data_IF_128904917428
#
_entry.id   IF_128904917428
#
_cell.length_a   1.000
_cell.length_b   1.000
_cell.length_c   1.000
_cell.angle_alpha   90.00
_cell.angle_beta   90.00
_cell.angle_gamma   90.00
#
_symmetry.space_group_name_H-M   'P 1'
#
loop_
_entity.id
_entity.type
_entity.pdbx_description
1 polymer ?
#
# COMPACT_ATOMS: atom_id res chain seq x y z
N UNK A 1 -5.44 -1.03 26.02
CA UNK A 1 -6.49 -0.81 26.95
C UNK A 1 -7.53 -2.48 26.81
N UNK A 2 -7.58 -2.25 25.60
CA UNK A 2 -9.32 -3.22 25.13
C UNK A 2 -8.36 -4.57 25.67
N UNK A 3 -7.01 -4.98 25.33
CA UNK A 3 -6.78 -6.49 25.82
C UNK A 3 -6.85 -6.60 27.27
N UNK A 4 -6.36 -5.33 27.91
CA UNK A 4 -5.99 -5.60 29.19
C UNK A 4 -7.95 -5.40 30.20
N UNK A 5 -8.50 -4.82 29.50
CA UNK A 5 -10.09 -4.71 29.99
C UNK A 5 -10.69 -5.84 29.87
N UNK A 6 -10.42 -6.81 28.59
CA UNK A 6 -10.84 -8.02 28.62
C UNK A 6 -9.98 -9.30 28.93
N UNK A 7 -9.01 -8.79 29.66
CA UNK A 7 -8.00 -10.37 30.45
C UNK A 7 -7.28 -10.94 29.02
N UNK A 8 -7.15 -10.30 27.83
CA UNK A 8 -6.63 -11.13 27.01
C UNK A 8 -5.18 -10.83 27.02
N UNK A 9 -4.79 -9.49 27.70
CA UNK A 9 -3.38 -9.62 27.82
C UNK A 9 -2.80 -10.14 29.13
N UNK A 10 -1.08 -10.58 29.13
CA UNK A 10 -0.22 -10.80 30.23
C UNK A 10 0.10 -9.48 30.70
N UNK A 11 0.64 -9.94 32.01
CA UNK A 11 1.15 -8.77 32.58
C UNK A 11 2.24 -8.43 32.14
N UNK A 12 2.64 -7.51 32.41
CA UNK A 12 4.06 -6.45 31.90
C UNK A 12 4.51 -5.72 32.89
N UNK A 13 5.71 -5.31 32.95
CA UNK A 13 6.69 -4.48 33.37
C UNK A 13 6.64 -3.13 32.84
N UNK A 14 6.87 -2.35 33.41
CA UNK A 14 6.67 -0.82 33.27
C UNK A 14 7.78 -0.64 32.11
N UNK A 15 8.97 -1.62 31.81
CA UNK A 15 9.88 -1.34 31.07
C UNK A 15 9.34 -2.09 29.76
N UNK A 16 9.02 -3.54 29.92
CA UNK A 16 8.59 -4.11 28.78
C UNK A 16 7.18 -3.03 28.01
N UNK A 17 6.05 -2.32 28.46
CA UNK A 17 5.39 -1.36 27.74
C UNK A 17 6.20 -0.49 27.56
N UNK A 18 7.21 0.11 28.17
CA UNK A 18 7.88 1.56 27.48
C UNK A 18 8.28 1.15 26.44
N UNK A 19 9.41 -0.15 26.43
CA UNK A 19 9.55 -1.13 25.35
C UNK A 19 8.35 -0.70 23.95
N UNK A 20 7.38 -1.43 24.30
CA UNK A 20 6.26 -1.55 23.42
C UNK A 20 5.86 -0.40 23.04
N UNK A 21 5.97 0.69 23.63
CA UNK A 21 4.79 2.02 22.96
C UNK A 21 5.95 2.71 22.45
N UNK A 22 7.38 2.62 22.92
CA UNK A 22 8.48 3.45 22.06
C UNK A 22 9.29 2.54 20.85
N UNK A 23 8.70 1.86 20.24
CA UNK A 23 9.40 0.85 19.31
C UNK A 23 8.94 1.57 18.25
N UNK A 24 9.75 2.24 17.54
CA UNK A 24 9.93 3.09 16.50
C UNK A 24 9.57 2.50 14.84
N UNK A 25 9.79 1.37 14.63
CA UNK A 25 9.39 0.93 13.55
C UNK A 25 7.65 0.42 13.70
N UNK A 26 7.29 0.23 14.58
CA UNK A 26 5.61 0.59 13.95
C UNK A 26 4.90 1.70 14.67
N UNK A 27 5.32 2.38 15.99
CA UNK A 27 5.04 3.56 16.56
C UNK A 27 4.01 4.39 15.57
N UNK A 28 4.59 5.01 14.77
CA UNK A 28 4.18 5.98 13.41
C UNK A 28 2.96 5.58 12.33
N UNK A 29 3.56 4.35 11.83
CA UNK A 29 2.77 3.90 10.12
C UNK A 29 2.95 2.24 9.85
N UNK A 30 3.91 2.11 11.00
CA UNK A 30 4.43 0.74 10.85
C UNK A 30 3.26 -0.25 10.56
N UNK A 31 3.41 -2.00 10.75
CA UNK A 31 2.09 -2.86 10.90
C UNK A 31 2.03 -2.73 12.22
N UNK A 32 0.62 -2.46 12.51
CA UNK A 32 -0.24 -2.62 13.70
C UNK A 32 0.16 -4.02 14.48
N UNK A 33 0.90 -3.64 15.46
CA UNK A 33 0.98 -5.11 16.65
C UNK A 33 0.17 -4.67 18.14
N UNK A 34 0.34 -6.42 18.47
CA UNK A 34 -0.75 -6.22 19.92
C UNK A 34 0.24 -6.31 20.51
N UNK A 35 -0.19 -6.48 22.01
CA UNK A 35 0.93 -7.08 23.28
C UNK A 35 1.01 -8.56 23.38
N UNK A 36 -0.10 -9.02 22.97
CA UNK A 36 -0.38 -10.77 22.85
C UNK A 36 1.00 -10.77 21.48
N UNK A 37 1.84 -10.49 20.27
CA UNK A 37 2.36 -10.61 19.44
C UNK A 37 4.02 -10.19 19.82
N UNK A 38 3.80 -9.13 20.88
CA UNK A 38 5.03 -8.42 20.64
C UNK A 38 5.41 -9.14 22.22
N UNK A 39 5.17 -8.70 23.33
CA UNK A 39 5.68 -9.64 24.64
C UNK A 39 6.37 -10.85 24.44
N UNK A 40 5.81 -11.91 23.74
CA UNK A 40 6.32 -13.23 23.68
C UNK A 40 7.94 -13.09 22.71
N UNK A 41 7.57 -12.08 22.09
CA UNK A 41 9.34 -11.84 20.93
C UNK A 41 9.96 -11.24 21.75
N UNK A 42 9.82 -10.04 22.58
CA UNK A 42 10.31 -9.53 23.64
C UNK A 42 11.39 -10.45 24.19
N UNK A 43 10.22 -11.54 25.04
CA UNK A 43 10.84 -12.08 26.31
C UNK A 43 11.36 -13.25 25.66
N UNK A 44 11.51 -13.89 24.20
CA UNK A 44 12.84 -14.69 24.01
C UNK A 44 13.99 -14.87 24.20
N UNK A 45 14.72 -16.03 24.69
CA UNK A 45 16.34 -15.59 24.65
C UNK A 45 16.87 -15.44 22.97
N UNK A 46 15.74 -15.38 22.21
CA UNK A 46 16.52 -15.57 20.89
C UNK A 46 17.59 -14.02 20.67
N UNK A 47 17.07 -13.05 21.28
CA UNK A 47 17.23 -11.74 20.80
C UNK A 47 18.63 -11.34 20.95
N UNK A 48 19.23 -12.00 22.25
CA UNK A 48 20.67 -12.12 22.61
C UNK A 48 21.32 -13.00 21.90
N UNK A 49 21.05 -13.43 20.85
CA UNK A 49 21.96 -14.25 19.74
C UNK A 49 22.09 -12.85 19.05
N UNK A 50 23.01 -13.33 17.95
CA UNK A 50 23.39 -12.14 16.46
C UNK A 50 23.24 -13.22 15.90
N UNK A 51 22.57 -12.95 14.68
CA UNK A 51 22.16 -13.83 13.82
C UNK A 51 22.42 -13.01 12.50
N UNK A 52 23.68 -13.40 11.90
CA UNK A 52 23.99 -12.58 11.25
C UNK A 52 23.03 -13.01 9.81
N UNK A 53 22.63 -13.63 9.46
CA UNK A 53 22.41 -13.83 8.45
C UNK A 53 20.59 -13.45 8.40
N UNK A 54 20.13 -13.39 9.04
CA UNK A 54 19.21 -12.61 9.66
C UNK A 54 19.14 -11.04 9.68
N UNK A 55 20.63 -10.41 9.97
CA UNK A 55 20.83 -9.16 10.19
C UNK A 55 21.01 -8.53 8.34
N UNK A 56 21.77 -9.57 7.64
CA UNK A 56 21.83 -9.67 6.38
C UNK A 56 20.45 -8.96 5.57
N UNK A 57 19.27 -10.41 6.10
CA UNK A 57 17.99 -10.02 5.51
C UNK A 57 17.42 -9.09 5.85
N UNK A 58 17.66 -8.41 6.88
CA UNK A 58 17.09 -7.04 7.38
C UNK A 58 17.31 -5.96 6.38
N UNK A 59 18.97 -5.90 6.34
CA UNK A 59 19.42 -5.12 5.67
C UNK A 59 19.22 -4.53 4.06
N UNK A 60 18.99 -5.90 3.80
CA UNK A 60 18.46 -5.88 2.36
C UNK A 60 16.99 -5.64 1.96
N UNK A 61 16.15 -6.26 3.15
CA UNK A 61 14.39 -5.89 3.04
C UNK A 61 14.47 -4.44 2.82
N UNK A 62 15.34 -3.54 4.41
CA UNK A 62 15.25 -2.17 4.57
C UNK A 62 15.75 -1.18 3.58
N UNK A 63 16.74 -1.82 2.39
CA UNK A 63 16.89 -1.18 1.11
C UNK A 63 16.34 -1.30 0.12
N UNK A 64 15.47 -2.56 -0.48
CA UNK A 64 14.51 -2.49 -1.39
C UNK A 64 13.24 -1.62 -0.34
N UNK A 65 12.65 -1.62 0.40
CA UNK A 65 11.74 -0.57 0.93
C UNK A 65 11.96 0.84 0.84
N UNK A 66 13.61 1.23 1.18
CA UNK A 66 13.86 2.48 1.05
C UNK A 66 14.16 2.94 -0.80
N UNK A 67 14.48 2.04 -1.55
CA UNK A 67 14.33 2.09 -2.71
C UNK A 67 13.00 2.39 -3.26
N UNK A 68 11.86 1.66 -3.06
CA UNK A 68 10.66 1.59 -3.28
C UNK A 68 10.03 3.10 -2.94
N UNK A 69 10.36 3.60 -1.63
CA UNK A 69 9.75 4.72 -1.34
C UNK A 69 10.76 5.91 -1.86
N UNK A 70 11.72 6.14 -2.26
CA UNK A 70 12.21 7.17 -2.45
C UNK A 70 12.99 7.14 -3.94
N UNK A 71 12.64 6.24 -5.15
CA UNK A 71 12.82 5.93 -6.63
C UNK A 71 11.73 5.46 -7.30
N UNK A 72 10.42 5.12 -6.39
CA UNK A 72 9.07 4.96 -6.78
C UNK A 72 8.22 5.50 -6.61
N UNK A 73 8.28 5.79 -5.03
CA UNK A 73 6.51 6.40 -5.05
C UNK A 73 7.28 7.57 -4.60
N UNK A 74 7.97 8.60 -4.75
CA UNK A 74 8.32 10.07 -4.37
C UNK A 74 8.03 10.57 -6.10
N UNK A 75 8.48 9.36 -7.12
CA UNK A 75 8.53 10.10 -8.26
C UNK A 75 7.35 10.22 -9.04
N UNK A 76 6.52 9.04 -8.64
CA UNK A 76 4.82 9.15 -9.01
C UNK A 76 4.27 10.18 -8.21
N UNK A 77 4.24 10.36 -7.03
CA UNK A 77 3.93 11.17 -6.24
C UNK A 77 4.02 12.41 -6.58
N UNK A 78 4.77 13.44 -7.12
CA UNK A 78 5.42 14.15 -7.83
C UNK A 78 4.14 14.59 -9.08
N UNK A 79 4.24 13.27 -9.90
CA UNK A 79 3.47 13.58 -11.15
C UNK A 79 2.02 13.34 -10.42
N UNK A 80 1.32 12.80 -9.60
CA UNK A 80 0.38 13.08 -8.91
C UNK A 80 -0.13 14.12 -8.47
N UNK A 81 0.95 14.92 -7.74
CA UNK A 81 0.59 16.46 -6.68
C UNK A 81 -0.08 17.08 -8.32
N UNK A 82 1.23 17.24 -9.31
CA UNK A 82 0.97 18.05 -10.19
C UNK A 82 -0.18 18.03 -11.31
N UNK A 83 -0.63 16.36 -11.44
CA UNK A 83 -1.60 16.02 -12.01
C UNK A 83 -3.05 16.62 -11.46
N UNK A 84 -3.38 16.50 -10.17
CA UNK A 84 -4.22 16.66 -9.47
C UNK A 84 -4.17 18.58 -9.17
N UNK A 85 -3.28 19.04 -9.08
CA UNK A 85 -2.93 20.72 -9.32
C UNK A 85 -3.31 21.49 -10.75
N UNK A 86 -3.48 20.27 -11.85
CA UNK A 86 -3.83 21.17 -12.67
C UNK A 86 -5.02 19.94 -13.94
N UNK A 87 -5.66 19.45 -13.37
CA UNK A 87 -6.81 18.79 -13.28
C UNK A 87 -7.66 19.18 -14.95
N UNK A 88 -7.86 20.63 -14.56
CA UNK A 88 -8.44 21.67 -15.79
C UNK A 88 -7.71 21.70 -17.36
N UNK A 89 -5.82 21.09 -17.25
CA UNK A 89 -5.45 20.74 -18.41
C UNK A 89 -5.27 19.60 -18.98
N UNK A 90 -5.43 18.33 -17.92
CA UNK A 90 -5.55 17.46 -18.50
C UNK A 90 -6.90 16.63 -19.44
N UNK A 91 -6.16 16.14 -20.27
CA UNK A 91 -7.33 15.09 -20.67
C UNK A 91 -8.01 13.62 -20.40
N UNK A 92 -8.77 12.92 -21.18
CA UNK A 92 -8.93 11.68 -20.37
C UNK A 92 -7.84 10.61 -20.20
N UNK A 93 -6.89 10.22 -21.16
CA UNK A 93 -5.55 9.65 -21.26
C UNK A 93 -4.68 9.97 -20.41
N UNK A 94 -4.38 11.09 -19.99
CA UNK A 94 -3.55 12.01 -19.22
C UNK A 94 -4.08 11.67 -17.72
N UNK A 95 -5.12 11.76 -17.06
CA UNK A 95 -5.99 11.76 -16.13
C UNK A 95 -6.07 10.25 -15.63
N UNK A 96 -5.79 8.97 -16.67
CA UNK A 96 -6.13 7.87 -16.11
C UNK A 96 -4.41 7.58 -16.11
N UNK A 97 -3.57 7.79 -16.95
CA UNK A 97 -2.31 7.82 -15.91
C UNK A 97 -2.00 8.68 -14.66
N UNK A 98 -2.36 9.76 -14.12
CA UNK A 98 -2.49 10.11 -12.86
C UNK A 98 -2.88 8.98 -11.83
N UNK A 99 -3.96 8.44 -12.43
CA UNK A 99 -4.75 7.65 -11.24
C UNK A 99 -3.86 6.71 -11.22
N UNK A 100 -3.26 5.68 -11.91
CA UNK A 100 -2.84 4.52 -12.42
C UNK A 100 -1.25 4.66 -11.10
N UNK A 101 -0.78 6.10 -11.40
CA UNK A 101 0.60 6.73 -11.05
C UNK A 101 -0.33 6.53 -9.43
N UNK A 102 -0.84 6.96 -9.09
CA UNK A 102 -1.65 7.22 -7.55
C UNK A 102 -1.37 5.74 -7.03
N UNK A 103 -2.36 4.96 -7.87
CA UNK A 103 -2.07 3.52 -7.23
C UNK A 103 -0.98 2.41 -7.00
N UNK A 104 0.37 3.36 -8.30
CA UNK A 104 1.71 3.05 -7.93
C UNK A 104 2.38 3.72 -6.43
N UNK A 105 2.14 4.92 -6.10
CA UNK A 105 2.76 5.79 -5.18
C UNK A 105 2.30 5.39 -4.15
N UNK A 106 0.90 4.77 -3.73
CA UNK A 106 0.26 4.34 -2.90
C UNK A 106 1.27 2.90 -1.99
N UNK A 107 0.88 2.23 -2.87
CA UNK A 107 1.56 1.04 -2.80
C UNK A 107 3.09 0.64 -2.71
N UNK A 108 3.67 1.48 -3.13
CA UNK A 108 5.33 1.86 -3.36
C UNK A 108 5.91 2.72 -1.81
N UNK A 109 4.70 3.59 -1.24
CA UNK A 109 4.95 4.34 -0.09
C UNK A 109 4.51 3.53 0.76
N UNK A 110 3.46 2.60 1.07
CA UNK A 110 3.56 2.18 2.11
C UNK A 110 4.05 0.46 2.04
N UNK A 111 4.24 0.03 1.25
CA UNK A 111 5.06 -1.20 1.38
C UNK A 111 6.27 -1.03 1.51
N UNK A 112 6.96 0.16 1.27
CA UNK A 112 8.47 0.59 1.00
C UNK A 112 8.01 1.02 2.83
N UNK A 113 7.72 1.93 3.58
CA UNK A 113 7.77 1.73 4.97
C UNK A 113 7.71 0.84 5.59
N UNK A 114 6.45 -0.32 5.33
CA UNK A 114 6.74 -1.37 5.74
C UNK A 114 7.25 -2.32 5.96
N UNK A 115 8.31 -2.34 5.00
CA UNK A 115 9.41 -3.28 4.41
C UNK A 115 10.95 -2.60 5.23
N UNK A 116 10.85 -1.36 5.31
CA UNK A 116 11.97 -1.12 6.44
C UNK A 116 11.99 -1.12 7.81
N UNK A 117 10.57 -1.20 8.08
CA UNK A 117 10.52 -1.03 9.54
C UNK A 117 10.17 -2.97 9.82
N UNK A 118 9.97 -3.68 9.05
CA UNK A 118 10.25 -5.60 9.10
C UNK A 118 12.13 -5.45 8.91
N UNK A 119 12.08 -4.96 8.26
CA UNK A 119 14.41 -5.00 7.97
C UNK A 119 14.30 -4.42 9.67
N UNK A 120 14.66 -3.47 9.68
CA UNK A 120 15.05 -2.89 11.34
C UNK A 120 14.63 -3.68 12.04
N UNK A 121 13.19 -4.24 11.75
CA UNK A 121 12.86 -5.41 13.27
C UNK A 121 13.92 -7.06 13.03
N UNK A 122 14.70 -7.10 12.06
CA UNK A 122 15.29 -8.31 11.40
C UNK A 122 16.33 -8.25 12.05
N UNK A 123 16.65 -6.69 11.95
CA UNK A 123 18.23 -6.33 12.34
C UNK A 123 18.43 -6.72 14.22
N UNK A 124 17.12 -6.43 14.68
CA UNK A 124 16.91 -6.17 16.40
C UNK A 124 16.46 -7.10 16.54
N UNK A 125 16.75 -8.46 15.74
CA UNK A 125 16.00 -10.00 16.09
C UNK A 125 14.31 -9.75 16.62
N UNK A 126 13.89 -9.18 15.79
CA UNK A 126 12.27 -8.94 16.29
C UNK A 126 11.40 -9.19 14.97
N UNK A 127 10.14 -9.85 15.48
CA UNK A 127 8.94 -9.94 14.07
C UNK A 127 8.20 -8.88 14.12
N UNK A 128 7.94 -8.33 12.60
CA UNK A 128 6.92 -7.75 12.94
C UNK A 128 5.89 -8.27 12.09
N UNK A 129 4.49 -8.44 11.88
CA UNK A 129 3.52 -8.42 11.20
C UNK A 129 3.92 -8.26 9.80
N UNK A 130 3.38 -8.75 9.02
CA UNK A 130 3.27 -8.45 7.49
C UNK A 130 2.32 -7.50 6.86
N UNK A 131 2.62 -6.71 6.35
CA UNK A 131 1.11 -5.85 6.11
C UNK A 131 0.74 -5.73 4.70
N UNK A 132 1.59 -6.01 3.76
CA UNK A 132 1.53 -6.51 2.00
C UNK A 132 1.81 -7.63 1.63
N UNK A 133 0.95 -8.46 0.82
CA UNK A 133 1.34 -9.69 0.47
C UNK A 133 0.98 -9.92 -1.32
N UNK A 134 1.50 -8.77 -1.93
CA UNK A 134 1.37 -8.47 -3.21
C UNK A 134 -0.11 -8.28 -3.79
N UNK A 135 -0.33 -7.92 -3.00
CA UNK A 135 -2.48 -6.94 -3.38
C UNK A 135 -2.73 -7.36 -4.61
N UNK A 136 -2.14 -6.47 -5.72
CA UNK A 136 -2.35 -6.98 -7.34
C UNK A 136 -2.64 -7.58 -7.89
N UNK A 137 -2.09 -9.00 -7.23
CA UNK A 137 -2.36 -10.23 -7.86
C UNK A 137 -3.69 -10.90 -7.62
N UNK A 138 -4.27 -9.90 -6.30
CA UNK A 138 -5.77 -10.44 -5.98
C UNK A 138 -7.01 -10.53 -7.55
N UNK A 139 -7.66 -11.55 -7.37
CA UNK A 139 -9.07 -11.78 -8.04
C UNK A 139 -9.99 -11.19 -7.83
N UNK A 140 -10.22 -10.68 -6.27
CA UNK A 140 -11.11 -10.33 -6.13
C UNK A 140 -11.16 -9.22 -5.18
N UNK A 141 -12.25 -8.82 -4.70
CA UNK A 141 -11.95 -7.05 -3.37
C UNK A 141 -11.50 -8.00 -1.95
N UNK A 142 -12.32 -8.65 -2.11
CA UNK A 142 -12.25 -10.04 -0.23
C UNK A 142 -10.32 -10.18 -1.01
N UNK A 143 -10.14 -10.86 -1.43
CA UNK A 143 -8.53 -11.07 -1.62
C UNK A 143 -7.61 -9.88 -1.41
N UNK A 144 -8.01 -9.12 -2.07
CA UNK A 144 -7.00 -7.65 -2.36
C UNK A 144 -6.96 -7.20 -0.62
N UNK A 145 -7.97 -7.22 0.41
CA UNK A 145 -8.05 -7.00 1.64
C UNK A 145 -7.46 -8.19 2.66
N UNK A 146 -7.55 -9.65 1.74
CA UNK A 146 -6.53 -10.28 2.49
C UNK A 146 -4.90 -9.94 2.37
N UNK A 147 -4.50 -9.25 1.06
CA UNK A 147 -3.00 -9.04 0.81
C UNK A 147 -2.78 -7.34 1.25
N UNK A 148 -3.77 -6.48 1.23
CA UNK A 148 -3.79 -5.53 1.71
C UNK A 148 -3.71 -4.83 3.09
N UNK A 149 -3.10 -4.03 3.62
CA UNK A 149 -3.32 -3.36 4.88
C UNK A 149 -3.02 -4.34 6.52
N UNK A 150 -2.88 -5.48 5.78
CA UNK A 150 -2.96 -6.98 6.82
C UNK A 150 -3.29 -7.03 8.28
N UNK A 151 -2.34 -5.89 8.90
CA UNK A 151 -2.25 -5.42 10.78
C UNK A 151 -3.78 -4.85 10.59
N UNK A 152 -4.18 -3.65 9.74
CA UNK A 152 -5.40 -3.06 10.00
C UNK A 152 -6.41 -4.22 9.72
N UNK A 153 -6.42 -4.89 8.64
CA UNK A 153 -7.47 -5.97 8.76
C UNK A 153 -7.85 -7.02 9.67
N UNK A 154 -6.78 -7.04 10.21
CA UNK A 154 -6.60 -7.83 11.45
C UNK A 154 -7.06 -7.37 12.60
N UNK A 155 -6.73 -5.88 12.89
CA UNK A 155 -7.51 -5.36 14.19
C UNK A 155 -8.83 -5.07 13.65
N UNK A 156 -9.48 -4.23 12.51
CA UNK A 156 -10.52 -3.98 12.35
C UNK A 156 -11.35 -5.62 13.11
N UNK A 157 -11.41 -6.73 12.48
CA UNK A 157 -11.54 -8.01 12.42
C UNK A 157 -11.54 -8.37 14.43
N UNK A 158 -10.48 -8.26 15.20
CA UNK A 158 -10.27 -9.05 16.41
C UNK A 158 -11.50 -7.70 17.42
N UNK A 159 -11.35 -5.70 16.75
CA UNK A 159 -11.75 -5.11 17.69
C UNK A 159 -12.95 -4.89 17.23
N UNK A 160 -13.86 -5.01 16.29
CA UNK A 160 -15.03 -4.68 15.45
C UNK A 160 -16.10 -5.34 14.87
N UNK A 161 -15.21 -6.28 14.03
CA UNK A 161 -16.46 -7.84 13.67
C UNK A 161 -16.28 -8.67 14.47
N UNK A 162 -15.57 -9.40 14.79
CA UNK A 162 -15.86 -10.25 15.98
C UNK A 162 -16.93 -10.05 17.14
N UNK A 163 -16.60 -8.41 18.12
CA UNK A 163 -17.56 -8.34 18.86
C UNK A 163 -18.92 -8.35 18.33
N UNK A 164 -18.99 -7.63 16.66
CA UNK A 164 -20.50 -7.25 16.53
C UNK A 164 -21.02 -8.90 16.23
N UNK A 165 -20.33 -9.72 17.03
CA UNK A 165 -21.36 -11.12 16.21
C UNK A 165 -20.31 -12.21 15.01
N UNK A 166 -19.24 -11.11 14.29
CA UNK A 166 -18.73 -11.85 13.35
C UNK A 166 -19.85 -12.30 12.18
N UNK A 167 -19.66 -14.12 11.56
CA UNK A 167 -20.14 -14.77 10.58
C UNK A 167 -21.24 -15.25 11.40
N UNK A 168 -21.08 -15.50 13.01
CA UNK A 168 -21.96 -16.47 13.34
C UNK A 168 -23.35 -16.46 13.55
N UNK A 169 -24.27 -15.45 13.03
CA UNK A 169 -25.18 -14.65 13.13
C UNK A 169 -25.98 -14.95 11.77
N UNK A 170 -25.50 -15.96 10.77
CA UNK A 170 -26.27 -15.60 9.64
C UNK A 170 -25.47 -14.28 8.76
N UNK A 171 -25.69 -14.64 7.40
CA UNK A 171 -25.09 -13.76 6.32
C UNK A 171 -25.88 -12.29 6.17
N UNK A 172 -26.83 -12.06 6.09
CA UNK A 172 -27.30 -11.07 6.50
C UNK A 172 -26.13 -9.91 7.81
N UNK A 173 -26.31 -10.54 8.75
CA UNK A 173 -25.42 -10.33 10.26
C UNK A 173 -24.12 -10.13 9.77
N UNK A 174 -23.65 -10.95 8.99
CA UNK A 174 -22.27 -11.07 8.13
C UNK A 174 -22.02 -9.51 7.67
N UNK A 175 -23.20 -9.50 6.36
CA UNK A 175 -22.71 -8.60 5.49
C UNK A 175 -22.86 -7.42 6.65
N UNK A 176 -23.71 -6.90 7.57
CA UNK A 176 -24.20 -5.62 7.77
C UNK A 176 -22.98 -5.08 8.79
N UNK A 177 -21.96 -6.07 9.29
CA UNK A 177 -20.77 -6.29 10.22
C UNK A 177 -19.77 -5.59 9.39
N UNK A 178 -19.74 -6.08 8.04
CA UNK A 178 -18.72 -6.14 6.90
C UNK A 178 -18.29 -4.60 6.48
N UNK A 179 -20.06 -4.10 5.87
CA UNK A 179 -20.50 -2.73 6.02
C UNK A 179 -19.81 -1.57 7.36
N UNK A 180 -20.06 -1.87 8.72
CA UNK A 180 -19.40 -1.23 9.66
C UNK A 180 -18.02 -1.54 10.12
N UNK A 181 -17.52 -2.40 9.57
CA UNK A 181 -15.86 -2.39 9.67
C UNK A 181 -15.43 -1.39 8.68
N UNK A 182 -15.99 -1.42 7.29
CA UNK A 182 -15.28 -0.81 5.87
C UNK A 182 -15.68 1.00 6.76
N UNK A 183 -17.43 1.40 7.13
CA UNK A 183 -17.17 2.55 7.44
C UNK A 183 -16.26 3.08 8.63
N UNK A 184 -15.99 2.37 9.42
CA UNK A 184 -14.99 2.46 10.37
C UNK A 184 -13.91 2.84 9.75
N UNK A 185 -13.50 2.09 9.03
CA UNK A 185 -12.28 1.84 8.18
C UNK A 185 -11.95 3.65 7.49
N UNK A 186 -13.03 3.78 6.90
CA UNK A 186 -13.02 4.98 6.30
C UNK A 186 -13.06 6.10 7.29
N UNK A 187 -13.33 6.27 8.09
CA UNK A 187 -13.84 7.29 9.66
C UNK A 187 -12.46 7.39 9.61
N UNK A 188 -11.68 6.49 10.03
CA UNK A 188 -9.98 6.20 10.20
C UNK A 188 -9.17 6.54 9.72
N UNK A 189 -9.39 6.81 8.18
CA UNK A 189 -7.87 7.56 7.59
C UNK A 189 -8.60 8.84 7.82
N UNK A 190 -9.54 9.86 8.01
CA UNK A 190 -9.47 11.17 8.26
C UNK A 190 -10.89 11.43 8.30
N UNK A 191 -11.26 12.90 8.62
CA UNK A 191 -12.58 13.50 8.83
C UNK A 191 -13.27 14.14 7.68
N UNK A 192 -13.09 13.33 6.27
CA UNK A 192 -13.59 13.65 5.19
C UNK A 192 -15.07 12.52 4.35
N UNK A 193 -15.84 12.82 4.35
CA UNK A 193 -16.71 12.33 3.23
C UNK A 193 -16.10 11.27 2.18
N UNK A 194 -15.19 12.19 1.91
CA UNK A 194 -14.38 11.18 0.61
C UNK A 194 -14.07 9.67 1.15
N UNK A 195 -13.61 9.44 2.14
CA UNK A 195 -13.24 8.72 3.04
C UNK A 195 -14.45 7.69 3.67
N UNK A 196 -15.34 8.35 3.89
CA UNK A 196 -16.88 7.77 4.15
C UNK A 196 -17.26 7.15 3.08
N UNK A 197 -17.42 7.81 1.60
CA UNK A 197 -17.69 7.00 0.82
C UNK A 197 -16.89 5.85 0.03
N UNK A 198 -15.38 6.47 0.22
CA UNK A 198 -14.40 5.33 -0.16
C UNK A 198 -14.74 3.83 0.47
N UNK A 199 -14.97 3.74 1.83
CA UNK A 199 -15.39 2.78 2.61
C UNK A 199 -16.63 2.13 2.60
N UNK A 200 -17.64 3.19 1.97
CA UNK A 200 -18.90 2.38 1.45
C UNK A 200 -18.48 1.34 0.55
N UNK A 201 -18.54 1.88 -0.43
CA UNK A 201 -17.76 1.26 -1.18
C UNK A 201 -17.36 0.37 -1.67
N UNK A 202 -16.14 0.15 -0.84
CA UNK A 202 -15.00 -0.80 -0.68
C UNK A 202 -16.23 -2.09 0.44
N UNK A 203 -17.18 -1.40 1.37
CA UNK A 203 -18.17 -2.19 2.15
C UNK A 203 -19.23 -3.07 1.06
N UNK A 204 -19.38 -2.14 0.58
CA UNK A 204 -20.93 -2.70 -0.76
C UNK A 204 -20.04 -3.82 -1.90
N UNK A 205 -18.94 -3.51 -2.20
CA UNK A 205 -18.00 -4.83 -2.96
C UNK A 205 -17.56 -5.81 -2.35
N UNK A 206 -17.00 -5.89 -0.89
CA UNK A 206 -16.65 -6.79 0.06
C UNK A 206 -18.08 -7.88 -0.27
N UNK A 207 -19.10 -6.93 0.35
CA UNK A 207 -21.13 -7.54 0.76
C UNK A 207 -21.02 -8.71 -0.60
N UNK A 208 -21.14 -7.67 -1.94
CA UNK A 208 -21.30 -8.05 -3.09
C UNK A 208 -20.39 -9.59 -3.39
N UNK A 209 -19.19 -9.42 -3.72
CA UNK A 209 -18.56 -10.33 -3.80
C UNK A 209 -18.39 -11.68 -3.09
N UNK A 210 -19.01 -11.72 -1.21
CA UNK A 210 -19.46 -12.71 -0.89
C UNK A 210 -20.76 -13.18 -1.28
N UNK A 211 -21.45 -12.40 -1.46
CA UNK A 211 -23.02 -13.11 -1.80
C UNK A 211 -22.51 -13.71 -3.25
N UNK A 212 -22.36 -13.31 -4.25
CA UNK A 212 -21.52 -13.06 -5.79
C UNK A 212 -20.42 -14.71 -5.99
N UNK A 213 -20.38 -14.87 -4.74
CA UNK A 213 -19.33 -15.52 -5.00
C UNK A 213 -19.36 -17.32 -6.37
N UNK A 214 -20.62 -17.74 -5.70
CA UNK A 214 -21.21 -18.84 -6.39
C UNK A 214 -20.96 -18.84 -8.16
N UNK A 215 -21.51 -17.59 -8.29
CA UNK A 215 -22.10 -16.64 -9.76
C UNK A 215 -20.98 -16.53 -10.52
N UNK A 216 -19.39 -16.32 -9.96
CA UNK A 216 -18.47 -15.89 -10.15
C UNK A 216 -17.45 -17.26 -11.16
N UNK A 217 -17.62 -18.48 -10.60
CA UNK A 217 -16.85 -19.56 -10.50
C UNK A 217 -16.35 -19.58 -12.33
N UNK A 218 -17.21 -19.51 -12.66
CA UNK A 218 -17.01 -19.25 -14.34
C UNK A 218 -16.29 -18.37 -15.17
N UNK A 219 -15.91 -17.24 -14.87
CA UNK A 219 -15.47 -15.91 -15.09
C UNK A 219 -13.97 -16.44 -14.93
N UNK A 220 -13.13 -15.86 -16.05
CA UNK A 220 -11.84 -16.32 -16.50
C UNK A 220 -11.01 -15.54 -15.23
N UNK A 221 -10.15 -16.43 -14.71
CA UNK A 221 -9.19 -15.47 -13.37
C UNK A 221 -8.82 -14.01 -14.37
N UNK A 222 -8.22 -13.94 -15.47
CA UNK A 222 -7.62 -12.74 -16.46
C UNK A 222 -9.08 -11.39 -15.90
N UNK A 223 -10.33 -12.12 -16.08
CA UNK A 223 -10.91 -10.84 -16.31
C UNK A 223 -11.34 -10.35 -14.60
N UNK A 224 -11.57 -11.31 -13.57
CA UNK A 224 -12.08 -11.03 -12.22
C UNK A 224 -10.83 -10.25 -11.98
N UNK A 225 -9.75 -10.31 -12.03
CA UNK A 225 -7.93 -9.42 -12.25
C UNK A 225 -8.01 -7.90 -12.29
N UNK A 226 -8.47 -7.93 -13.75
CA UNK A 226 -8.84 -6.97 -14.23
C UNK A 226 -9.56 -6.07 -13.63
N UNK A 227 -11.11 -6.72 -13.00
CA UNK A 227 -12.54 -6.04 -12.78
C UNK A 227 -11.84 -5.72 -11.10
N UNK A 228 -10.92 -6.49 -10.43
CA UNK A 228 -10.65 -6.02 -9.26
C UNK A 228 -9.49 -5.08 -9.50
N UNK A 229 -9.16 -5.04 -10.22
CA UNK A 229 -7.69 -3.88 -10.32
C UNK A 229 -8.45 -2.16 -10.78
N UNK A 230 -9.11 -2.35 -11.57
CA UNK A 230 -9.89 -1.35 -12.60
C UNK A 230 -10.79 -0.86 -11.17
N UNK A 231 -11.60 -1.27 -10.23
CA UNK A 231 -12.09 -0.82 -9.07
C UNK A 231 -11.31 -0.87 -8.01
N UNK A 232 -10.27 -1.07 -7.83
CA UNK A 232 -9.43 -0.63 -6.53
C UNK A 232 -8.77 0.77 -7.07
N UNK A 233 -8.36 0.48 -8.75
CA UNK A 233 -7.80 2.12 -8.73
C UNK A 233 -9.23 3.09 -9.13
N UNK A 234 -10.30 2.80 -9.11
CA UNK A 234 -11.38 3.54 -9.09
C UNK A 234 -11.50 4.34 -7.42
N UNK A 235 -11.14 3.45 -6.35
CA UNK A 235 -11.67 3.97 -5.18
C UNK A 235 -10.39 4.54 -4.63
N UNK A 236 -9.48 4.45 -5.49
CA UNK A 236 -7.71 5.50 -5.16
C UNK A 236 -7.99 7.17 -5.71
N UNK A 237 -9.10 6.71 -6.68
CA UNK A 237 -9.80 8.44 -7.08
C UNK A 237 -10.17 8.62 -6.01
N UNK A 238 -11.47 8.61 -5.37
CA UNK A 238 -12.23 8.61 -4.17
C UNK A 238 -11.29 9.40 -3.28
N UNK A 239 -10.35 8.17 -2.88
CA UNK A 239 -9.68 8.35 -1.70
C UNK A 239 -8.53 9.97 -1.84
N UNK A 240 -7.71 9.60 -3.00
CA UNK A 240 -6.93 11.07 -2.73
C UNK A 240 -7.66 12.35 -3.17
N UNK A 241 -9.31 12.18 -3.59
CA UNK A 241 -9.86 13.65 -4.11
C UNK A 241 -10.13 14.35 -2.63
N UNK A 242 -10.12 15.76 -2.50
CA UNK A 242 -10.18 16.20 -1.19
C UNK A 242 -11.75 16.29 -1.05
N UNK A 243 -12.54 16.35 -2.17
CA UNK A 243 -14.04 16.67 -2.21
C UNK A 243 -14.76 16.63 -3.08
N UNK A 244 -16.17 16.26 -2.68
CA UNK A 244 -17.07 16.54 -4.07
C UNK A 244 -16.67 16.87 -5.64
N UNK A 245 -16.38 18.63 -5.17
CA UNK A 245 -16.13 19.74 -6.24
C UNK A 245 -14.85 18.92 -6.99
N UNK A 246 -14.14 18.79 -6.19
CA UNK A 246 -12.30 18.10 -7.24
C UNK A 246 -12.75 16.77 -7.53
N UNK A 247 -13.83 16.08 -6.94
CA UNK A 247 -13.93 14.90 -7.55
C UNK A 247 -14.64 14.87 -9.05
N UNK A 248 -15.75 15.77 -9.53
CA UNK A 248 -16.03 15.57 -10.12
C UNK A 248 -15.30 16.42 -11.67
N UNK A 249 -14.46 17.48 -11.35
CA UNK A 249 -13.14 17.64 -11.90
C UNK A 249 -12.46 16.60 -12.45
N UNK A 250 -11.97 15.80 -11.78
CA UNK A 250 -11.66 14.44 -12.29
C UNK A 250 -12.58 14.03 -13.18
N UNK A 251 -13.67 13.47 -13.12
CA UNK A 251 -14.41 12.97 -13.77
C UNK A 251 -14.65 13.97 -15.24
N UNK A 252 -14.82 15.16 -15.31
CA UNK A 252 -15.01 15.74 -16.31
C UNK A 252 -13.67 15.83 -17.28
N UNK A 253 -12.33 15.97 -16.62
CA UNK A 253 -11.32 15.53 -17.39
C UNK A 253 -11.40 13.80 -18.06
N UNK A 254 -11.98 13.42 -17.39
CA UNK A 254 -11.69 11.68 -18.25
C UNK A 254 -13.15 11.78 -19.46
N UNK A 255 -14.35 13.13 -19.21
CA UNK A 255 -14.89 12.90 -20.74
C UNK A 255 -14.18 13.86 -21.53
N UNK A 256 -13.32 14.64 -21.40
CA UNK A 256 -13.04 15.56 -22.49
C UNK A 256 -11.85 14.63 -23.58
N UNK A 257 -11.93 13.03 -23.38
CA UNK A 257 -11.27 12.46 -24.58
C UNK A 257 -10.08 13.02 -24.65
N UNK A 258 -9.20 12.23 -25.71
CA UNK A 258 -8.09 12.27 -26.35
C UNK A 258 -7.23 11.10 -25.40
N UNK A 259 -6.54 10.49 -26.33
CA UNK A 259 -5.65 9.98 -26.31
C UNK A 259 -3.96 9.89 -26.26
N UNK A 260 -3.65 10.69 -26.55
CA UNK A 260 -2.36 11.62 -26.15
C UNK A 260 -2.01 12.01 -24.72
N UNK A 261 -0.59 11.67 -24.39
CA UNK A 261 -0.18 12.14 -22.58
C UNK A 261 -0.11 13.55 -23.14
N UNK A 262 -0.34 14.56 -21.83
CA UNK A 262 0.11 15.69 -21.50
C UNK A 262 1.62 15.71 -21.72
N UNK A 263 2.84 16.70 -22.67
CA UNK A 263 3.98 16.33 -22.65
C UNK A 263 4.53 16.66 -21.22
N UNK A 264 3.92 17.75 -20.63
CA UNK A 264 4.35 17.90 -19.17
C UNK A 264 4.69 16.69 -18.23
N UNK A 265 3.61 15.85 -18.37
CA UNK A 265 4.10 14.97 -17.05
C UNK A 265 5.52 14.22 -17.78
N UNK A 266 6.11 14.11 -18.78
CA UNK A 266 7.35 13.42 -18.96
C UNK A 266 8.34 14.00 -18.26
N UNK A 267 8.67 14.96 -17.41
CA UNK A 267 9.55 15.54 -16.43
C UNK A 267 10.04 15.09 -15.75
N UNK A 268 8.74 14.55 -15.36
CA UNK A 268 8.95 13.30 -13.88
C UNK A 268 9.83 12.25 -14.40
N UNK A 269 9.58 11.95 -15.57
CA UNK A 269 10.84 10.71 -15.85
C UNK A 269 11.81 11.08 -16.58
N UNK A 270 12.41 12.19 -15.94
CA UNK A 270 13.80 12.91 -16.66
C UNK A 270 14.02 13.27 -18.08
N UNK A 271 12.40 13.33 -18.76
CA UNK A 271 11.90 13.93 -20.06
C UNK A 271 11.94 15.25 -19.70
N UNK A 272 12.45 16.36 -20.13
CA UNK A 272 12.50 17.72 -19.97
C UNK A 272 13.05 18.71 -21.13
N UNK A 273 11.95 20.03 -21.45
CA UNK A 273 13.13 20.52 -22.98
C UNK A 273 11.54 20.38 -23.89
N UNK A 274 12.57 21.61 -24.90
CA UNK A 274 11.62 21.44 -26.56
C UNK A 274 11.66 20.36 -27.00
N UNK A 275 11.89 19.16 -26.57
CA UNK A 275 12.04 17.79 -27.19
C UNK A 275 11.23 16.79 -26.85
N UNK A 276 10.25 17.36 -25.68
CA UNK A 276 9.01 16.78 -24.86
C UNK A 276 7.86 17.25 -26.14
N UNK A 277 7.66 17.59 -26.66
CA UNK A 277 6.55 18.36 -27.60
C UNK A 277 7.12 17.42 -29.02
N UNK A 278 8.53 17.49 -28.96
CA UNK A 278 8.84 17.19 -30.74
C UNK A 278 8.50 15.37 -30.53
N UNK A 279 8.79 14.63 -29.63
CA UNK A 279 8.66 13.43 -29.28
C UNK A 279 7.79 12.65 -28.86
N UNK A 280 6.86 13.52 -28.61
CA UNK A 280 5.41 12.89 -27.39
C UNK A 280 5.47 11.62 -27.49
N UNK A 281 5.00 11.30 -28.87
CA UNK A 281 4.22 10.34 -29.06
C UNK A 281 5.73 8.73 -28.41
N UNK A 282 6.37 9.04 -29.14
CA UNK A 282 7.55 8.02 -28.39
C UNK A 282 7.71 8.16 -26.71
N UNK A 283 7.76 8.85 -26.51
CA UNK A 283 7.44 9.38 -24.96
C UNK A 283 6.42 8.80 -23.92
N UNK A 284 5.11 8.99 -25.07
CA UNK A 284 3.92 8.39 -24.46
C UNK A 284 3.93 6.72 -24.89
N UNK A 285 4.50 6.36 -25.58
CA UNK A 285 4.95 5.09 -25.32
C UNK A 285 5.59 4.40 -24.85
N UNK A 286 6.91 4.51 -24.48
CA UNK A 286 7.97 4.61 -23.71
C UNK A 286 7.41 4.11 -22.07
N UNK A 287 6.25 5.54 -21.86
CA UNK A 287 5.59 5.57 -19.91
C UNK A 287 4.99 4.59 -20.21
N UNK A 288 4.06 4.21 -21.46
CA UNK A 288 2.95 3.02 -21.04
C UNK A 288 3.61 1.60 -21.15
N UNK A 289 4.71 1.29 -21.68
CA UNK A 289 5.65 0.43 -22.18
C UNK A 289 6.31 0.28 -20.70
N UNK A 290 6.56 1.09 -19.74
CA UNK A 290 7.37 1.17 -18.23
C UNK A 290 5.98 1.41 -17.18
N UNK A 291 4.83 1.51 -17.60
CA UNK A 291 3.80 1.17 -16.85
C UNK A 291 3.57 -0.56 -16.98
N UNK A 292 3.05 -0.48 -18.07
CA UNK A 292 2.72 -2.10 -18.21
C UNK A 292 4.62 -2.91 -17.86
N UNK A 293 5.27 -2.68 -18.00
CA UNK A 293 6.12 -3.24 -17.35
C UNK A 293 6.20 -3.45 -15.92
N UNK A 294 5.93 -2.62 -15.27
CA UNK A 294 6.04 -2.25 -13.30
C UNK A 294 4.30 -3.21 -12.86
N UNK A 295 3.18 -2.98 -14.10
CA UNK A 295 2.24 -4.07 -13.73
C UNK A 295 2.67 -5.60 -13.87
N UNK A 296 3.35 -5.81 -14.71
CA UNK A 296 3.89 -7.25 -14.87
C UNK A 296 5.02 -7.72 -13.79
N UNK A 297 5.54 -6.77 -13.75
CA UNK A 297 5.98 -6.73 -12.41
C UNK A 297 5.89 -7.11 -11.16
N UNK A 298 5.09 -6.41 -10.59
CA UNK A 298 3.60 -6.61 -9.27
C UNK A 298 2.89 -7.94 -9.59
N UNK A 299 2.80 -8.39 -10.74
CA UNK A 299 2.04 -9.18 -10.83
C UNK A 299 2.35 -10.66 -10.78
N UNK A 300 4.37 -10.22 -11.46
CA UNK A 300 5.02 -12.18 -11.20
C UNK A 300 5.98 -12.08 -10.39
N UNK A 301 6.59 -11.15 -10.19
CA UNK A 301 7.43 -11.35 -8.64
C UNK A 301 6.92 -11.51 -7.48
N UNK A 302 8.02 -12.15 -6.78
CA UNK A 302 7.62 -12.16 -5.10
C UNK A 302 7.31 -11.00 -4.70
N UNK A 303 6.74 -10.83 -3.41
CA UNK A 303 6.89 -9.58 -2.85
C UNK A 303 8.65 -9.36 -1.91
N UNK A 304 8.96 -7.97 -1.66
CA UNK A 304 9.91 -7.77 -0.99
C UNK A 304 10.80 -8.75 0.34
N UNK A 305 9.60 -9.20 1.39
CA UNK A 305 10.04 -9.79 2.33
C UNK A 305 10.21 -11.35 2.09
N UNK A 306 9.35 -11.78 1.04
CA UNK A 306 9.45 -13.19 0.82
C UNK A 306 10.95 -13.45 -0.19
N UNK A 307 11.45 -12.41 -1.02
CA UNK A 307 12.69 -12.56 -2.05
C UNK A 307 13.66 -12.17 -0.55
N UNK A 308 13.62 -11.60 0.07
CA UNK A 308 14.56 -11.29 1.35
C UNK A 308 15.02 -12.65 1.92
N UNK A 309 13.82 -13.19 2.36
CA UNK A 309 13.80 -14.65 3.25
C UNK A 309 14.21 -15.73 2.04
N UNK A 310 13.89 -15.93 0.97
CA UNK A 310 14.28 -16.91 0.03
C UNK A 310 15.97 -16.08 -0.30
N UNK A 311 16.56 -15.32 -0.34
CA UNK A 311 17.71 -14.96 -0.67
C UNK A 311 19.15 -15.80 -0.12
N UNK A 312 19.66 -16.17 -1.42
CA UNK A 312 21.16 -16.85 -0.62
C UNK A 312 22.13 -15.99 -1.00
N UNK A 313 22.59 -14.96 -0.23
CA UNK A 313 23.74 -14.13 -0.11
C UNK A 313 24.67 -14.12 -1.07
N UNK A 314 25.46 -13.05 -1.93
CA UNK A 314 26.40 -13.26 -2.57
C UNK A 314 26.80 -12.21 -2.60
N UNK A 315 28.31 -11.96 -2.69
CA UNK A 315 28.99 -10.29 -2.40
C UNK A 315 28.55 -9.37 -3.69
N UNK A 316 27.83 -9.78 -4.80
CA UNK A 316 27.10 -8.55 -5.29
C UNK A 316 25.61 -8.66 -4.99
N UNK A 317 24.87 -9.34 -3.97
CA UNK A 317 23.91 -8.68 -3.72
C UNK A 317 24.14 -7.37 -2.69
N UNK A 318 25.59 -6.92 -2.17
CA UNK A 318 25.69 -6.21 -1.55
C UNK A 318 26.45 -4.59 -2.37
N UNK A 319 26.71 -4.96 -3.84
CA UNK A 319 26.80 -3.80 -4.71
C UNK A 319 25.44 -3.91 -5.30
N UNK A 320 24.32 -4.20 -5.26
CA UNK A 320 23.14 -3.50 -5.85
C UNK A 320 22.49 -2.94 -4.46
N UNK A 321 22.89 -3.40 -3.34
CA UNK A 321 22.27 -2.83 -2.27
C UNK A 321 23.04 -1.20 -2.11
N UNK A 322 24.51 -1.10 -2.25
CA UNK A 322 25.12 -0.13 -2.26
C UNK A 322 24.40 1.04 -3.11
N UNK A 323 24.14 0.45 -4.80
CA UNK A 323 24.05 0.75 -5.83
C UNK A 323 22.36 1.89 -5.60
N UNK A 324 21.68 1.09 -5.06
CA UNK A 324 20.66 1.12 -4.31
C UNK A 324 20.50 2.66 -3.49
N UNK A 325 21.38 2.45 -2.66
CA UNK A 325 21.27 3.75 -1.42
C UNK A 325 22.14 4.73 -1.73
N UNK A 326 22.93 4.95 -3.02
CA UNK A 326 23.52 5.72 -3.98
C UNK A 326 22.63 6.80 -4.59
N UNK A 327 21.62 5.83 -5.16
CA UNK A 327 20.35 6.75 -6.03
C UNK A 327 19.59 7.16 -4.93
N UNK A 328 19.47 6.60 -3.88
CA UNK A 328 18.29 7.15 -2.63
C UNK A 328 18.76 8.16 -2.24
N UNK A 329 20.39 8.46 -1.86
CA UNK A 329 20.81 9.64 -1.77
C UNK A 329 20.85 10.98 -2.16
N UNK A 330 21.12 10.25 -3.82
CA UNK A 330 21.15 11.52 -4.79
C UNK A 330 19.33 12.39 -4.77
N UNK A 331 18.39 11.19 -4.30
CA UNK A 331 16.88 11.84 -4.69
C UNK A 331 16.54 12.33 -3.37
N UNK A 332 17.27 12.31 -1.99
CA UNK A 332 16.83 12.86 -0.93
C UNK A 332 16.23 14.81 -1.00
N UNK A 333 17.15 15.09 -1.74
CA UNK A 333 16.20 16.55 -2.01
C UNK A 333 14.75 16.57 -2.67
N UNK A 334 14.26 15.39 -3.06
CA UNK A 334 12.86 15.12 -4.10
C UNK A 334 11.99 14.56 -2.93
N UNK A 335 12.40 14.08 -1.74
CA UNK A 335 11.91 13.29 -0.77
C UNK A 335 10.40 13.95 -0.19
N UNK A 336 9.48 13.67 -0.76
CA UNK A 336 8.04 13.54 -0.06
C UNK A 336 7.71 13.21 0.83
N UNK A 337 6.62 14.06 2.11
CA UNK A 337 6.03 13.16 3.29
C UNK A 337 5.53 12.18 2.66
N UNK A 338 5.38 10.88 3.70
CA UNK A 338 5.02 9.47 3.55
C UNK A 338 2.91 9.84 3.47
N UNK A 339 2.52 9.50 2.09
CA UNK A 339 1.14 9.90 1.73
C UNK A 339 0.25 9.21 3.29
N UNK A 340 0.22 8.76 3.99
CA UNK A 340 -0.49 8.69 5.24
C UNK A 340 -0.82 9.61 6.37
N UNK A 341 0.52 10.39 6.13
CA UNK A 341 0.70 11.79 7.16
C UNK A 341 0.02 12.96 6.36
N UNK A 342 -0.40 12.71 5.49
CA UNK A 342 -1.36 14.16 4.62
C UNK A 342 -2.83 13.93 4.80
N UNK A 343 -3.39 12.87 5.52
CA UNK A 343 -4.82 12.69 5.50
C UNK A 343 -5.18 12.69 7.57
#
# INVERSE_FOLDING_TARGET
>A
LVDVYRGECDRCTLLEYTIFVSFFPHISSGPIMTQDQFFPILRSGKRKEIDWDRINRGIFLFVFGLGKKVLLADMFGQAVDWGYGNIASLNGMSMFLITVFYSFQIYFDFSGYSDMAIGISWILNLDLPVNFDSPYKAYSVVEFWKRWHISLTRFLTKYIYIPLGGSRKGNLRAYCNTMIVFLCSGIWHGASWMFVLWGALHGVAMVLTKALKRYGEWIPRILKRSVTLLFINFTWIIFRTADLKELREVFRAFLKGGISINPDLFQFFGIAGKGAEEYAVLYSILVLLAIIGILVFLLIAPNAKEAAEKMKYKVWHGFVAAGIIALCVLRFSSVSSFVYFNF
#
